data_IF_828891776753
#
_entry.id   IF_828891776753
#
_cell.length_a   1.000
_cell.length_b   1.000
_cell.length_c   1.000
_cell.angle_alpha   90.00
_cell.angle_beta   90.00
_cell.angle_gamma   90.00
#
_symmetry.space_group_name_H-M   'P 1'
#
loop_
_entity.id
_entity.type
_entity.pdbx_description
1 polymer ?
#
# COMPACT_ATOMS: atom_id res chain seq x y z
N UNK A 1 -10.19 -0.55 7.02
CA UNK A 1 -9.74 -1.51 6.43
C UNK A 1 -8.63 -2.62 6.99
N UNK A 2 -9.38 -3.67 6.91
CA UNK A 2 -8.23 -4.75 6.78
C UNK A 2 -7.48 -4.53 5.73
N UNK A 3 -6.02 -4.13 5.36
CA UNK A 3 -4.91 -4.92 4.60
C UNK A 3 -5.54 -4.50 3.11
N UNK A 4 -4.89 -2.94 3.38
CA UNK A 4 -5.17 -2.34 1.28
C UNK A 4 -4.36 -3.11 0.70
N UNK A 5 -2.68 -3.56 1.04
CA UNK A 5 -1.73 -4.26 0.91
C UNK A 5 -1.99 -5.38 1.06
N UNK A 6 -1.05 -6.72 0.58
CA UNK A 6 -1.27 -6.72 -0.94
C UNK A 6 -2.81 -6.92 -1.77
N UNK A 7 -3.66 -6.82 -0.85
CA UNK A 7 -5.58 -6.88 -1.35
C UNK A 7 -5.35 -6.34 -2.55
N UNK A 8 -5.09 -5.12 -3.11
CA UNK A 8 -6.20 -4.40 -3.59
C UNK A 8 -4.67 -4.24 -4.85
N UNK A 9 -3.55 -4.34 -4.80
CA UNK A 9 -2.91 -4.50 -5.96
C UNK A 9 -3.04 -6.13 -6.82
N UNK A 10 -3.89 -6.82 -6.55
CA UNK A 10 -4.50 -7.80 -7.26
C UNK A 10 -5.38 -7.10 -8.54
N UNK A 11 -6.25 -5.97 -8.24
CA UNK A 11 -7.21 -5.65 -9.04
C UNK A 11 -6.35 -4.74 -10.56
N UNK A 12 -5.23 -4.46 -10.06
CA UNK A 12 -4.02 -3.95 -11.28
C UNK A 12 -3.28 -4.91 -11.81
N UNK A 13 -3.43 -5.78 -11.74
CA UNK A 13 -2.31 -6.71 -12.13
C UNK A 13 -2.28 -7.09 -13.51
N UNK A 14 -3.77 -7.23 -14.52
CA UNK A 14 -3.76 -6.92 -15.25
C UNK A 14 -3.41 -6.08 -16.38
N UNK A 15 -3.25 -4.62 -15.56
CA UNK A 15 -2.88 -3.42 -15.83
C UNK A 15 -1.31 -3.62 -16.17
N UNK A 16 -0.73 -3.77 -15.13
CA UNK A 16 0.64 -4.21 -15.36
C UNK A 16 1.13 -5.16 -16.40
N UNK A 17 0.32 -5.18 -17.61
CA UNK A 17 0.79 -6.53 -18.57
C UNK A 17 0.78 -5.07 -19.80
N UNK A 18 0.24 -3.96 -19.46
CA UNK A 18 0.56 -2.77 -20.19
C UNK A 18 2.02 -2.10 -20.34
N UNK A 19 2.73 -2.67 -21.03
CA UNK A 19 4.27 -2.08 -21.39
C UNK A 19 4.67 -0.68 -21.04
N UNK A 20 3.54 0.07 -21.75
CA UNK A 20 4.18 1.68 -21.24
C UNK A 20 3.19 2.61 -20.20
N UNK A 21 2.94 1.30 -19.21
CA UNK A 21 2.58 1.87 -17.81
C UNK A 21 3.58 1.66 -17.24
N UNK A 22 4.06 1.88 -15.73
CA UNK A 22 4.95 1.64 -14.70
C UNK A 22 4.14 0.84 -14.06
N UNK A 23 4.30 -0.39 -13.33
CA UNK A 23 3.80 -1.05 -12.69
C UNK A 23 3.75 -0.52 -11.27
N UNK A 24 4.88 -0.39 -10.83
CA UNK A 24 5.03 0.02 -9.30
C UNK A 24 4.09 1.72 -9.27
N UNK A 25 3.80 2.19 -10.03
CA UNK A 25 3.32 3.74 -10.34
C UNK A 25 1.83 2.90 -10.18
N UNK A 26 0.83 1.76 -10.69
CA UNK A 26 -0.19 1.41 -10.68
C UNK A 26 -0.42 0.98 -9.26
N UNK A 27 0.26 0.08 -8.77
CA UNK A 27 0.61 -0.58 -7.49
C UNK A 27 0.41 0.36 -6.42
N UNK A 28 1.24 1.57 -6.75
CA UNK A 28 1.25 2.50 -5.71
C UNK A 28 -0.48 3.49 -6.05
N UNK A 29 -0.84 3.13 -6.99
CA UNK A 29 -2.08 4.05 -7.52
C UNK A 29 -3.02 3.65 -6.31
N UNK A 30 -3.22 2.28 -6.27
CA UNK A 30 -4.01 0.96 -5.85
C UNK A 30 -3.83 1.23 -3.99
N UNK A 31 -3.14 1.83 -3.60
CA UNK A 31 -2.87 2.25 -2.08
C UNK A 31 -3.05 3.68 -1.63
N UNK A 32 -2.78 4.58 -2.23
CA UNK A 32 -2.85 5.58 -1.96
C UNK A 32 -4.04 6.35 -1.37
N UNK A 33 -4.89 5.74 -2.10
CA UNK A 33 -6.99 6.39 -1.29
C UNK A 33 -6.77 6.23 -0.30
N UNK A 34 -6.38 5.38 1.01
CA UNK A 34 -6.10 4.83 2.13
C UNK A 34 -5.12 5.34 2.60
N UNK A 35 -4.29 6.31 1.86
CA UNK A 35 -2.65 6.99 2.37
C UNK A 35 -3.49 8.51 3.59
N UNK A 36 -5.04 9.02 3.09
CA UNK A 36 -5.86 9.87 3.66
C UNK A 36 -5.89 9.56 4.81
N UNK A 37 -5.59 8.40 5.51
CA UNK A 37 -5.63 8.03 7.19
C UNK A 37 -4.70 8.36 7.71
N UNK A 38 -3.04 8.77 7.08
CA UNK A 38 -2.10 9.40 7.63
C UNK A 38 -2.23 10.93 7.63
N UNK A 39 -3.01 11.47 6.55
CA UNK A 39 -3.07 13.19 7.18
C UNK A 39 -4.18 13.15 7.71
N UNK A 40 -5.21 12.69 8.36
CA UNK A 40 -6.48 12.72 9.34
C UNK A 40 -7.83 13.18 8.69
N UNK A 41 -7.24 12.64 6.73
CA UNK A 41 -8.74 13.23 6.02
C UNK A 41 -9.18 12.02 6.07
N UNK A 42 -10.94 12.02 5.55
CA UNK A 42 -11.81 11.12 5.59
C UNK A 42 -11.86 10.57 4.56
N UNK A 43 -12.08 9.25 4.55
CA UNK A 43 -11.91 8.19 3.68
C UNK A 43 -12.56 8.62 2.65
N UNK A 44 -13.49 8.96 3.02
CA UNK A 44 -15.03 9.98 1.96
C UNK A 44 -14.73 10.28 0.62
N UNK A 45 -13.70 11.28 1.55
CA UNK A 45 -13.09 12.60 0.23
C UNK A 45 -12.11 11.86 -0.72
N UNK A 46 -10.83 11.03 -0.26
CA UNK A 46 -9.85 10.96 -1.43
C UNK A 46 -10.55 9.79 -2.10
N UNK A 47 -11.57 8.99 -1.95
CA UNK A 47 -12.08 8.21 -2.37
C UNK A 47 -13.48 8.32 -3.83
N UNK A 48 -13.80 10.09 -3.42
CA UNK A 48 -14.36 10.58 -4.53
C UNK A 48 -13.55 11.28 -6.41
N UNK A 49 -13.98 11.00 -7.11
CA UNK A 49 -13.18 10.94 -8.51
C UNK A 49 -12.98 12.43 -7.93
N UNK A 50 -12.87 13.48 -7.71
CA UNK A 50 -11.95 15.33 -7.20
C UNK A 50 -11.03 14.41 -6.38
N UNK A 51 -11.43 13.57 -5.49
CA UNK A 51 -10.15 13.06 -4.06
C UNK A 51 -8.97 12.24 -4.85
N UNK A 52 -9.60 11.45 -6.15
CA UNK A 52 -8.54 10.94 -6.68
C UNK A 52 -7.32 11.59 -7.66
N UNK A 53 -7.95 12.93 -8.23
CA UNK A 53 -7.48 13.89 -8.65
C UNK A 53 -6.45 14.98 -7.98
N UNK A 54 -7.30 15.52 -6.95
CA UNK A 54 -6.39 16.36 -6.12
C UNK A 54 -5.85 15.77 -4.73
N UNK A 55 -6.39 14.64 -4.40
CA UNK A 55 -5.28 14.28 -3.35
C UNK A 55 -4.32 13.00 -3.97
N UNK A 56 -5.40 11.60 -4.58
CA UNK A 56 -4.39 10.31 -4.91
C UNK A 56 -3.38 10.57 -6.08
N UNK A 57 -3.85 11.48 -6.99
CA UNK A 57 -2.65 11.59 -8.19
C UNK A 57 -1.66 12.37 -7.31
N UNK A 58 -1.71 13.43 -6.70
CA UNK A 58 0.00 14.30 -6.80
C UNK A 58 0.29 13.32 -5.49
N UNK A 59 -0.25 12.87 -4.11
CA UNK A 59 0.74 12.36 -2.97
C UNK A 59 1.24 10.50 -3.46
N UNK A 60 0.55 10.35 -4.78
CA UNK A 60 0.29 9.11 -5.16
C UNK A 60 2.22 8.98 -6.09
N UNK A 61 2.25 9.97 -7.06
CA UNK A 61 3.16 10.15 -7.82
C UNK A 61 4.61 10.85 -6.52
N UNK A 62 4.31 11.15 -5.54
CA UNK A 62 5.38 11.75 -4.69
C UNK A 62 5.56 10.05 -4.11
N UNK A 63 4.81 9.78 -3.84
CA UNK A 63 5.19 7.99 -3.22
C UNK A 63 6.04 7.39 -4.13
N UNK A 64 5.49 7.43 -5.49
CA UNK A 64 5.94 6.32 -6.36
C UNK A 64 7.69 6.75 -6.54
N UNK A 65 7.72 8.34 -6.69
CA UNK A 65 9.12 9.08 -7.06
C UNK A 65 9.83 8.76 -5.67
N UNK A 66 9.52 8.66 -4.32
CA UNK A 66 10.05 8.34 -3.25
C UNK A 66 10.56 7.08 -3.43
N UNK A 67 9.83 5.80 -3.87
CA UNK A 67 10.07 4.51 -3.71
C UNK A 67 11.11 4.09 -5.10
N UNK A 68 10.97 4.95 -6.24
CA UNK A 68 11.98 4.78 -7.49
C UNK A 68 13.30 5.27 -6.74
N UNK A 69 13.35 6.41 -6.46
CA UNK A 69 14.85 7.27 -6.63
C UNK A 69 15.40 6.88 -4.96
N UNK A 70 14.89 6.80 -3.91
CA UNK A 70 15.23 6.27 -2.42
C UNK A 70 14.98 4.87 -1.73
N UNK A 71 13.83 4.44 -2.26
CA UNK A 71 13.55 3.51 -0.68
C UNK A 71 14.03 1.79 -1.70
N UNK A 72 14.02 1.88 -3.40
CA UNK A 72 13.94 0.36 -3.80
C UNK A 72 15.28 0.38 -3.93
N UNK A 73 15.93 1.39 -4.23
CA UNK A 73 17.23 1.44 -5.08
C UNK A 73 18.30 0.68 -3.42
N UNK A 74 18.08 1.38 -2.44
CA UNK A 74 18.27 0.91 -1.31
C UNK A 74 18.34 -0.52 -0.65
N UNK A 75 16.99 -0.60 -0.54
CA UNK A 75 16.21 -1.55 0.24
C UNK A 75 16.93 -3.04 -1.36
N UNK A 76 17.12 -2.55 -2.50
CA UNK A 76 17.49 -4.18 -3.28
C UNK A 76 18.99 -4.10 -2.64
N UNK A 77 19.75 -3.12 -2.48
CA UNK A 77 21.05 -3.68 -2.04
C UNK A 77 21.61 -3.98 -0.73
N UNK A 78 20.39 -3.83 0.18
CA UNK A 78 21.11 -3.92 2.27
C UNK A 78 19.90 -4.55 2.52
N UNK A 79 19.22 -5.29 2.14
CA UNK A 79 17.92 -6.31 2.46
C UNK A 79 18.81 -7.65 2.34
N UNK A 80 18.68 -8.49 3.79
CA UNK A 80 19.35 -9.25 3.72
C UNK A 80 18.66 -10.52 3.32
N UNK A 81 19.19 -11.58 2.62
CA UNK A 81 18.77 -12.87 2.51
C UNK A 81 18.36 -13.72 4.28
N UNK A 82 16.88 -14.18 3.97
CA UNK A 82 16.40 -14.81 5.67
C UNK A 82 15.40 -16.13 4.65
N UNK A 83 16.08 -17.09 4.85
CA UNK A 83 15.50 -18.56 4.67
C UNK A 83 15.46 -18.85 3.59
N UNK A 84 16.90 -18.44 2.60
CA UNK A 84 17.40 -18.51 1.25
C UNK A 84 16.32 -18.10 -0.24
N UNK A 85 15.42 -16.96 0.98
CA UNK A 85 14.88 -15.83 -0.04
C UNK A 85 15.57 -14.22 -0.04
N UNK A 86 16.40 -14.22 -1.45
CA UNK A 86 16.62 -12.88 -1.83
C UNK A 86 15.61 -11.93 -2.31
N UNK A 87 15.00 -11.06 -1.33
CA UNK A 87 14.23 -9.89 -1.32
C UNK A 87 14.44 -9.30 -2.41
N UNK A 88 15.95 -8.90 -2.32
CA UNK A 88 15.94 -7.99 -3.40
C UNK A 88 15.69 -8.39 -4.89
N UNK A 89 15.48 -9.37 -5.08
CA UNK A 89 15.03 -10.09 -6.07
C UNK A 89 13.90 -8.94 -7.15
N UNK A 90 12.99 -8.91 -6.08
CA UNK A 90 11.79 -8.33 -6.15
C UNK A 90 11.94 -6.72 -6.48
N UNK A 91 12.94 -6.07 -5.86
CA UNK A 91 13.28 -4.55 -5.91
C UNK A 91 14.01 -3.85 -7.10
N UNK A 92 13.05 -4.11 -8.32
CA UNK A 92 13.74 -3.40 -9.24
C UNK A 92 12.92 -1.90 -9.44
N UNK A 93 13.53 -1.23 -9.87
CA UNK A 93 13.38 0.58 -9.81
C UNK A 93 13.18 0.23 -11.95
N UNK A 94 12.38 1.25 -12.31
CA UNK A 94 12.70 1.54 -13.81
C UNK A 94 13.62 3.13 -14.17
N UNK A 95 13.60 3.60 -12.87
CA UNK A 95 14.53 5.06 -12.77
C UNK A 95 13.17 5.97 -13.01
N UNK A 96 13.30 7.24 -13.11
CA UNK A 96 12.41 8.33 -13.45
C UNK A 96 12.20 8.22 -15.10
N UNK A 97 11.13 9.21 -15.25
CA UNK A 97 10.58 9.01 -16.29
C UNK A 97 11.03 10.09 -17.13
N UNK A 98 11.78 9.85 -18.72
CA UNK A 98 12.18 10.79 -19.64
C UNK A 98 11.22 12.05 -20.51
N UNK A 99 11.02 12.90 -19.71
CA UNK A 99 9.95 13.26 -21.15
C UNK A 99 8.96 13.76 -20.25
N UNK A 100 7.88 14.37 -21.33
CA UNK A 100 6.35 14.86 -20.40
C UNK A 100 5.13 13.79 -20.68
N UNK A 101 5.62 12.96 -22.10
CA UNK A 101 4.75 11.64 -22.01
C UNK A 101 4.91 10.40 -21.74
N UNK A 102 6.53 10.04 -20.61
CA UNK A 102 6.42 9.36 -20.28
C UNK A 102 6.07 9.57 -18.37
N UNK A 103 6.29 11.16 -18.04
CA UNK A 103 5.55 11.21 -16.76
C UNK A 103 3.78 11.11 -16.58
N UNK A 104 3.17 11.57 -18.21
CA UNK A 104 1.94 11.75 -18.17
C UNK A 104 1.19 9.90 -18.38
N UNK A 105 2.31 8.75 -18.85
CA UNK A 105 1.80 7.79 -18.36
C UNK A 105 1.95 7.47 -17.25
N UNK A 106 2.98 7.61 -16.18
CA UNK A 106 3.29 7.33 -14.69
C UNK A 106 1.47 7.96 -13.90
N UNK A 107 1.21 9.21 -14.35
CA UNK A 107 0.48 9.85 -13.79
C UNK A 107 -0.75 9.28 -14.17
N UNK A 108 -1.19 8.47 -15.14
CA UNK A 108 -2.07 7.93 -15.95
C UNK A 108 -2.04 6.20 -14.98
N UNK A 109 -0.90 5.63 -14.80
CA UNK A 109 -0.68 4.40 -14.37
C UNK A 109 -1.42 4.50 -12.56
N UNK A 110 -0.90 5.66 -11.53
CA UNK A 110 -1.28 6.33 -10.34
C UNK A 110 -3.49 6.25 -10.20
N UNK A 111 -3.25 7.38 -10.96
CA UNK A 111 -4.67 7.39 -10.92
C UNK A 111 -5.84 6.38 -11.50
N UNK A 112 -5.17 5.46 -12.16
CA UNK A 112 -5.59 3.93 -12.82
C UNK A 112 -5.46 2.77 -11.66
N UNK A 113 -4.66 2.71 -10.68
CA UNK A 113 -4.61 2.52 -9.78
C UNK A 113 -5.53 2.70 -8.43
N UNK A 114 -5.54 4.07 -8.46
CA UNK A 114 -6.38 4.71 -7.13
C UNK A 114 -7.99 4.48 -7.77
N UNK A 115 -8.41 4.70 -9.04
CA UNK A 115 -9.77 4.14 -9.88
C UNK A 115 -10.11 2.93 -9.14
N UNK A 116 -9.00 1.97 -9.29
CA UNK A 116 -9.43 0.44 -9.56
C UNK A 116 -9.58 0.02 -8.05
N UNK A 117 -8.85 1.00 -7.17
CA UNK A 117 -9.31 0.72 -5.67
C UNK A 117 -10.91 1.63 -4.94
N UNK A 118 -10.91 2.80 -5.35
CA UNK A 118 -12.40 3.15 -5.04
C UNK A 118 -13.21 2.42 -5.75
N UNK A 119 -13.13 1.72 -6.92
CA UNK A 119 -13.91 1.25 -7.22
C UNK A 119 -14.31 -0.06 -6.73
N UNK A 120 -13.36 -0.51 -6.24
CA UNK A 120 -13.48 -1.81 -5.42
C UNK A 120 -14.02 -1.72 -4.40
N UNK A 121 -13.76 -0.59 -3.79
CA UNK A 121 -14.12 -0.42 -2.41
C UNK A 121 -15.96 0.18 -2.74
N UNK A 122 -16.10 0.41 -3.34
CA UNK A 122 -17.53 0.88 -4.40
C UNK A 122 -18.60 -0.35 -3.58
N UNK A 123 -18.00 -1.87 -4.16
CA UNK A 123 -18.83 -2.59 -3.81
C UNK A 123 -18.35 -3.61 -2.32
N UNK A 124 -17.34 -3.15 -1.59
CA UNK A 124 -17.26 -3.51 -0.30
C UNK A 124 -17.50 -2.68 1.09
N UNK A 125 -17.78 -1.66 0.32
CA UNK A 125 -18.47 -0.61 2.02
C UNK A 125 -19.89 -0.28 1.39
N UNK A 126 -21.08 -0.67 3.08
CA UNK A 126 -22.47 -0.40 3.17
C UNK A 126 -22.40 1.37 2.00
N UNK A 127 -21.70 2.21 2.23
CA UNK A 127 -22.14 3.78 2.04
C UNK A 127 -21.66 3.74 0.66
N UNK A 128 -21.07 3.22 0.02
CA UNK A 128 -20.24 3.88 -1.57
C UNK A 128 -21.19 2.49 -2.89
N UNK A 129 -21.04 3.69 -3.45
CA UNK A 129 -21.31 3.19 -4.95
C UNK A 129 -20.80 1.79 -5.45
N UNK A 130 -21.39 0.79 -6.17
CA UNK A 130 -22.40 0.82 -6.12
C UNK A 130 -23.26 -0.27 -5.03
N UNK A 131 -22.66 -0.56 -4.13
CA UNK A 131 -22.83 -1.16 -3.19
C UNK A 131 -24.11 -1.18 -2.37
N UNK A 132 -24.46 0.44 -2.32
CA UNK A 132 -25.32 0.77 -1.33
C UNK A 132 -26.45 1.39 -2.59
N UNK A 133 -26.38 0.76 -3.77
CA UNK A 133 -28.03 0.67 -4.13
C UNK A 133 -28.03 -0.45 -4.60
N UNK A 134 -27.26 -1.43 -4.98
CA UNK A 134 -27.19 -3.32 -5.35
C UNK A 134 -27.36 -3.68 -4.60
N UNK A 135 -26.96 -3.49 -2.90
CA UNK A 135 -27.29 -4.38 -1.70
C UNK A 135 -27.69 -3.81 -0.53
N UNK A 136 -27.89 -2.86 -0.26
CA UNK A 136 -27.77 -2.15 0.99
C UNK A 136 -27.96 -2.79 2.45
N UNK A 137 -28.87 -3.22 2.11
CA UNK A 137 -29.29 -3.98 3.49
C UNK A 137 -29.24 -5.43 3.44
N UNK A 138 -28.27 -6.13 2.17
CA UNK A 138 -28.11 -7.60 2.22
C UNK A 138 -26.74 -7.99 3.37
N UNK A 139 -27.61 -9.08 4.12
CA UNK A 139 -26.55 -10.03 4.97
C UNK A 139 -26.66 -11.32 4.37
N UNK A 140 -25.53 -11.71 4.72
CA UNK A 140 -25.34 -13.39 5.07
C UNK A 140 -25.00 -14.59 5.75
N UNK A 141 -25.62 -15.15 5.67
CA UNK A 141 -26.13 -16.02 7.21
C UNK A 141 -24.27 -17.01 6.66
N UNK A 142 -23.67 -17.37 7.56
CA UNK A 142 -22.60 -18.35 7.60
C UNK A 142 -22.29 -19.19 8.69
N UNK A 143 -23.05 -20.54 9.00
CA UNK A 143 -23.43 -20.66 10.26
C UNK A 143 -23.43 -19.56 11.97
N UNK A 144 -23.09 -19.61 12.46
CA UNK A 144 -23.54 -18.67 14.14
C UNK A 144 -23.31 -17.21 13.25
N UNK A 145 -23.06 -16.76 12.65
CA UNK A 145 -22.61 -15.57 11.95
C UNK A 145 -23.28 -14.77 10.56
N UNK A 146 -23.88 -13.91 10.97
CA UNK A 146 -24.99 -13.00 10.36
C UNK A 146 -24.47 -11.68 9.61
N UNK A 147 -23.38 -11.45 8.91
CA UNK A 147 -22.93 -10.31 8.77
C UNK A 147 -23.17 -9.82 7.54
N UNK A 148 -23.14 -8.28 7.31
CA UNK A 148 -23.66 -7.65 6.11
C UNK A 148 -22.49 -8.15 4.57
N UNK A 149 -23.17 -8.34 3.93
CA UNK A 149 -22.67 -9.14 2.22
C UNK A 149 -21.60 -8.46 2.21
N UNK A 150 -21.75 -6.74 2.12
CA UNK A 150 -20.21 -5.66 2.26
C UNK A 150 -19.22 -6.31 2.83
N UNK A 151 -19.18 -6.83 4.17
CA UNK A 151 -18.11 -7.28 5.13
C UNK A 151 -17.44 -8.76 4.90
N UNK A 152 -17.98 -9.28 4.19
CA UNK A 152 -17.86 -10.73 3.62
C UNK A 152 -17.01 -10.62 2.39
N UNK A 153 -17.78 -9.40 1.50
CA UNK A 153 -16.90 -9.40 0.14
C UNK A 153 -15.61 -8.51 0.83
N UNK A 154 -16.04 -7.46 1.66
CA UNK A 154 -13.89 -6.45 2.26
C UNK A 154 -13.22 -8.08 2.35
N UNK A 155 -13.58 -9.02 3.32
CA UNK A 155 -12.77 -9.74 3.95
C UNK A 155 -12.34 -10.88 3.20
N UNK A 156 -13.21 -11.07 2.78
CA UNK A 156 -12.83 -12.60 1.22
C UNK A 156 -12.24 -12.39 0.16
N UNK A 157 -12.53 -10.85 -0.68
CA UNK A 157 -11.80 -10.09 -1.32
C UNK A 157 -10.26 -9.71 -0.99
N UNK A 158 -10.38 -9.15 0.35
CA UNK A 158 -8.58 -9.15 0.94
C UNK A 158 -7.85 -10.26 0.98
N UNK A 159 -8.37 -11.62 1.42
CA UNK A 159 -7.84 -12.73 1.77
C UNK A 159 -7.64 -13.23 -0.15
N UNK A 160 -8.37 -13.31 -0.81
CA UNK A 160 -8.49 -14.15 -2.23
C UNK A 160 -7.24 -13.05 -2.87
N UNK A 161 -7.46 -11.55 -2.65
CA UNK A 161 -6.18 -10.69 -3.74
C UNK A 161 -4.85 -10.83 -3.23
N UNK A 162 -4.68 -10.87 -1.62
CA UNK A 162 -3.45 -10.91 -1.21
C UNK A 162 -3.28 -12.50 -1.63
N UNK A 163 -3.34 -13.35 -1.42
CA UNK A 163 -3.46 -14.79 -2.13
C UNK A 163 -2.55 -14.98 -3.64
N UNK A 164 -3.53 -14.13 -4.18
CA UNK A 164 -3.51 -14.21 -5.58
C UNK A 164 -1.86 -13.03 -6.22
N UNK A 165 -1.77 -12.30 -5.11
CA UNK A 165 -0.33 -11.46 -5.51
C UNK A 165 0.24 -12.26 -4.81
N UNK A 166 0.55 -12.89 -3.66
CA UNK A 166 1.32 -13.74 -3.12
C UNK A 166 1.79 -14.79 -3.65
N UNK A 167 0.78 -15.65 -4.22
CA UNK A 167 0.91 -16.67 -5.23
C UNK A 167 1.85 -16.30 -6.38
N UNK A 168 1.87 -14.96 -6.96
CA UNK A 168 2.11 -14.64 -8.04
C UNK A 168 3.12 -14.45 -7.68
N UNK A 169 4.06 -13.69 -7.00
CA UNK A 169 5.04 -13.23 -6.35
C UNK A 169 6.45 -14.53 -5.87
N UNK A 170 5.46 -15.44 -5.36
CA UNK A 170 6.38 -16.86 -4.92
C UNK A 170 6.66 -17.59 -6.63
N UNK A 171 5.50 -17.55 -7.52
CA UNK A 171 5.74 -18.40 -8.57
C UNK A 171 6.38 -17.44 -9.71
N UNK A 172 6.60 -16.21 -9.42
CA UNK A 172 7.70 -15.41 -10.34
C UNK A 172 9.15 -15.53 -10.31
N UNK A 173 9.23 -15.73 -8.42
CA UNK A 173 10.52 -15.50 -7.94
C UNK A 173 11.77 -16.74 -8.43
N UNK A 174 12.15 -17.84 -8.46
CA UNK A 174 12.25 -18.71 -9.45
C UNK A 174 13.15 -17.58 -10.26
N UNK A 175 11.87 -17.65 -11.78
CA UNK A 175 11.96 -16.77 -13.10
C UNK A 175 13.22 -15.17 -12.66
N UNK A 176 13.24 -14.66 -11.63
CA UNK A 176 13.99 -13.32 -11.48
C UNK A 176 15.49 -13.38 -11.56
N UNK A 177 16.27 -12.39 -12.45
CA UNK A 177 17.57 -12.13 -12.14
C UNK A 177 18.20 -12.67 -10.51
N UNK A 178 19.21 -13.62 -10.53
CA UNK A 178 19.98 -13.10 -9.05
C UNK A 178 20.20 -11.72 -8.32
N UNK A 179 20.47 -11.45 -7.39
CA UNK A 179 20.51 -10.00 -7.09
C UNK A 179 21.75 -10.35 -5.72
N UNK A 180 23.00 -8.89 -5.77
CA UNK A 180 23.85 -9.63 -4.30
C UNK A 180 23.21 -9.18 -3.54
N UNK A 181 23.26 -10.74 -2.60
CA UNK A 181 22.10 -10.63 -0.82
C UNK A 181 22.60 -9.43 -0.54
N UNK A 182 21.67 -8.24 0.59
CA UNK A 182 22.36 -7.55 1.10
C UNK A 182 23.01 -8.11 2.58
N UNK A 183 23.35 -7.78 3.33
CA UNK A 183 23.67 -8.31 5.03
C UNK A 183 22.79 -7.27 5.94
N UNK A 184 22.56 -7.96 7.07
CA UNK A 184 22.01 -7.23 8.31
C UNK A 184 22.98 -6.04 8.41
N UNK A 185 24.16 -6.15 8.57
CA UNK A 185 24.75 -5.13 8.62
C UNK A 185 24.61 -3.78 7.88
N UNK A 186 24.32 -4.14 6.54
CA UNK A 186 23.79 -2.76 6.06
C UNK A 186 22.35 -2.46 5.60
N UNK A 187 21.82 -3.46 6.25
CA UNK A 187 20.12 -2.93 6.70
C UNK A 187 20.02 -2.44 8.11
N UNK A 188 20.71 -2.79 9.17
CA UNK A 188 20.50 -2.06 10.22
C UNK A 188 20.17 -0.76 10.22
N UNK A 189 21.03 0.08 9.11
CA UNK A 189 20.87 1.65 8.94
C UNK A 189 19.49 1.94 8.77
N UNK A 190 19.01 1.43 8.46
CA UNK A 190 17.44 1.43 7.59
C UNK A 190 16.33 1.07 8.48
N UNK A 191 16.30 -0.15 9.31
CA UNK A 191 15.65 -0.78 10.08
C UNK A 191 15.76 -0.13 11.45
N UNK A 192 17.00 0.02 12.01
CA UNK A 192 16.57 0.63 13.07
C UNK A 192 15.68 2.18 13.17
N UNK A 193 16.21 3.01 12.21
CA UNK A 193 15.33 4.28 12.54
C UNK A 193 13.67 3.86 12.05
N UNK A 194 13.82 2.81 11.18
CA UNK A 194 12.38 2.77 10.55
C UNK A 194 11.13 2.14 11.97
N UNK A 195 12.21 1.61 13.37
CA UNK A 195 11.37 0.53 14.51
C UNK A 195 11.55 1.58 15.22
N UNK A 196 12.47 2.31 15.86
CA UNK A 196 12.77 3.49 16.78
C UNK A 196 11.80 4.74 16.65
N UNK A 197 11.62 5.05 15.22
CA UNK A 197 10.44 6.40 14.93
C UNK A 197 9.34 5.74 14.83
N UNK A 198 8.81 4.59 14.70
CA UNK A 198 7.56 4.28 14.51
C UNK A 198 7.04 4.20 16.30
N UNK A 199 7.85 3.45 16.99
CA UNK A 199 7.54 2.64 18.05
C UNK A 199 8.03 4.58 19.09
N UNK A 200 8.64 5.32 18.78
CA UNK A 200 8.81 6.67 19.62
C UNK A 200 6.47 7.47 19.11
N UNK A 201 6.55 7.45 17.58
CA UNK A 201 5.79 8.01 17.23
C UNK A 201 4.19 7.74 17.96
N UNK A 202 4.28 6.31 17.77
CA UNK A 202 3.12 5.36 18.69
C UNK A 202 2.59 5.92 20.39
N UNK A 203 4.53 5.57 21.36
CA UNK A 203 4.81 6.09 22.25
C UNK A 203 4.03 7.37 23.07
N UNK A 204 4.73 8.45 21.79
CA UNK A 204 4.18 10.18 21.88
C UNK A 204 2.47 10.19 21.64
N UNK A 205 2.08 9.19 21.27
CA UNK A 205 0.70 9.21 20.19
C UNK A 205 -0.27 8.77 21.68
N UNK A 206 -0.17 7.89 22.21
CA UNK A 206 -0.83 6.88 23.24
C UNK A 206 -1.18 7.37 24.22
N UNK A 207 -0.39 8.38 24.70
CA UNK A 207 -1.05 9.72 25.67
C UNK A 207 -1.96 10.52 25.66
N UNK A 208 -2.49 10.56 24.26
CA UNK A 208 -3.28 10.60 23.27
C UNK A 208 -4.20 9.54 23.05
N UNK A 209 -4.44 8.59 23.23
CA UNK A 209 -4.90 7.16 22.81
C UNK A 209 -6.36 8.20 22.86
N UNK A 210 -7.37 7.72 22.26
CA UNK A 210 -9.39 7.33 22.44
C UNK A 210 -9.44 6.48 22.84
N UNK A 211 -8.93 6.22 23.96
CA UNK A 211 -9.12 5.02 25.19
C UNK A 211 -11.28 4.75 25.16
N UNK A 212 -11.52 6.20 25.27
CA UNK A 212 -13.24 5.68 25.10
C UNK A 212 -13.72 5.40 23.56
N UNK A 213 -12.83 5.14 22.46
CA UNK A 213 -13.43 4.68 21.07
C UNK A 213 -14.14 3.63 21.20
N UNK A 214 -14.60 2.93 19.96
CA UNK A 214 -14.49 1.47 19.93
C UNK A 214 -12.97 1.01 19.76
N UNK A 215 -12.99 -0.43 19.78
CA UNK A 215 -11.62 -0.85 19.63
C UNK A 215 -10.92 -0.95 18.31
N UNK A 216 -12.10 -0.54 17.25
CA UNK A 216 -11.47 -0.76 15.64
C UNK A 216 -11.25 0.38 15.20
N UNK A 217 -11.57 1.62 15.84
CA UNK A 217 -11.13 3.05 16.09
C UNK A 217 -9.84 3.32 16.73
N UNK A 218 -9.57 2.49 17.89
CA UNK A 218 -8.46 2.62 18.61
C UNK A 218 -7.16 1.41 17.66
N UNK A 219 -7.73 0.47 17.55
CA UNK A 219 -6.49 -0.13 16.40
C UNK A 219 -6.42 1.10 14.97
N UNK A 220 -7.27 0.99 14.38
CA UNK A 220 -6.84 2.09 12.87
C UNK A 220 -5.82 3.28 13.26
N UNK A 221 -6.36 3.64 14.76
CA UNK A 221 -5.49 4.95 15.23
C UNK A 221 -4.13 4.84 15.36
N UNK A 222 -4.23 3.42 16.17
CA UNK A 222 -2.82 3.21 16.39
C UNK A 222 -1.86 2.77 15.21
N UNK A 223 -2.40 1.82 14.21
CA UNK A 223 -1.70 1.64 12.81
C UNK A 223 -1.04 2.52 12.30
N UNK A 224 -1.65 3.65 11.91
CA UNK A 224 -1.83 4.84 11.31
C UNK A 224 -0.55 5.39 11.53
N UNK A 225 -0.36 6.08 13.50
CA UNK A 225 0.59 6.79 13.74
C UNK A 225 1.73 5.92 14.11
N UNK A 226 1.79 4.56 14.31
CA UNK A 226 2.73 3.68 13.84
C UNK A 226 3.60 4.04 12.45
N UNK A 227 3.11 4.05 11.36
CA UNK A 227 3.27 4.04 9.97
C UNK A 227 3.94 5.17 9.53
N UNK A 228 2.96 6.71 10.46
CA UNK A 228 3.84 7.93 10.04
C UNK A 228 5.07 7.84 10.54
N UNK A 229 5.69 7.55 11.54
CA UNK A 229 7.06 7.61 12.45
C UNK A 229 7.77 6.44 11.76
N UNK A 230 7.11 4.76 11.33
CA UNK A 230 8.08 3.98 10.64
C UNK A 230 8.45 4.69 9.07
N UNK A 231 7.81 5.36 8.27
CA UNK A 231 7.86 6.25 6.87
C UNK A 231 8.89 7.03 6.97
N UNK A 232 8.44 8.19 8.19
CA UNK A 232 9.83 8.45 8.34
C UNK A 232 11.09 8.40 8.66
N UNK A 233 11.43 7.02 9.89
CA UNK A 233 12.36 6.33 9.95
C UNK A 233 13.15 5.52 8.78
N UNK A 234 12.22 5.10 7.71
CA UNK A 234 12.66 4.45 7.10
C UNK A 234 13.16 5.28 5.52
N UNK A 235 12.54 6.46 5.65
CA UNK A 235 13.15 7.97 4.93
C UNK A 235 14.52 8.28 5.49
N UNK A 236 14.94 8.35 6.73
CA UNK A 236 15.93 8.93 7.06
C UNK A 236 17.15 7.59 7.24
N UNK A 237 17.26 6.57 7.30
CA UNK A 237 17.68 5.34 6.81
C UNK A 237 17.90 4.88 5.64
N UNK A 238 17.08 5.37 4.76
CA UNK A 238 17.62 5.35 3.17
C UNK A 238 18.30 6.62 2.99
N UNK A 239 18.49 7.55 3.31
CA UNK A 239 18.77 8.49 3.03
C UNK A 239 20.97 7.88 3.46
N UNK A 240 20.47 7.89 5.09
CA UNK A 240 22.15 7.90 4.97
C UNK A 240 22.56 6.57 4.48
N UNK A 241 22.04 5.37 4.53
CA UNK A 241 22.66 4.01 4.28
C UNK A 241 22.47 4.30 2.11
N UNK A 242 22.41 5.57 1.70
CA UNK A 242 22.72 5.86 0.04
C UNK A 242 24.01 6.40 0.05
N UNK A 243 24.86 7.14 1.24
CA UNK A 243 26.03 7.40 1.07
C UNK A 243 26.98 6.21 1.25
#
# INVERSE_FOLDING_TARGET
MPVTLPAHAAAVLPLCRVRWLPPAALVVGSSVPDLAYLFGMSAFASHTPEGLLRFSLPVGLLLWVWLEVLVLPVLRRTLPEVGGVQWGRFLRTRGLPVGARAWAQAALAVWLGAATHALWDGFTHRYRWPAKELYPHASLALGPWELPLVTWLQHGSSVVGSLLVLGLLARRYPHLPETPGGSWRGFLPVLLPTVVLGALVLGLRLARAPLHAPLELQLQWTVWHVLDGALVGLTLGCVWARR
#
